data_IF_149053902336
#
_entry.id   IF_149053902336
#
_cell.length_a   1.000
_cell.length_b   1.000
_cell.length_c   1.000
_cell.angle_alpha   90.00
_cell.angle_beta   90.00
_cell.angle_gamma   90.00
#
_symmetry.space_group_name_H-M   'P 1'
#
loop_
_entity.id
_entity.type
_entity.pdbx_description
1 polymer ?
#
# COMPACT_ATOMS: atom_id res chain seq x y z
N UNK A 1 0.54 -19.99 -20.00
CA UNK A 1 -0.85 -19.10 -19.44
C UNK A 1 0.12 -17.35 -19.85
N UNK A 2 -0.97 -17.04 -20.82
CA UNK A 2 -0.26 -15.67 -21.63
C UNK A 2 -0.84 -14.32 -20.71
N UNK A 3 0.79 -13.62 -20.84
CA UNK A 3 -0.32 -12.43 -20.01
C UNK A 3 -0.69 -11.75 -20.88
N UNK A 4 -2.32 -11.13 -20.01
CA UNK A 4 -3.13 -10.15 -20.15
C UNK A 4 -2.36 -8.91 -20.86
N UNK A 5 -3.42 -8.63 -21.82
CA UNK A 5 -3.14 -6.91 -22.87
C UNK A 5 -3.31 -5.93 -21.61
N UNK A 6 -2.37 -4.99 -21.97
CA UNK A 6 -2.48 -3.85 -20.63
C UNK A 6 -2.11 -2.79 -21.02
N UNK A 7 -2.92 -1.61 -21.15
CA UNK A 7 -2.86 -0.33 -21.38
C UNK A 7 -3.44 1.12 -20.83
N UNK A 8 -3.47 1.47 -20.39
CA UNK A 8 -4.10 2.61 -19.65
C UNK A 8 -4.60 2.40 -18.38
N UNK A 9 -4.67 0.75 -17.88
CA UNK A 9 -5.46 0.26 -17.32
C UNK A 9 -4.61 0.63 -15.67
N UNK A 10 -5.53 -0.36 -14.44
CA UNK A 10 -5.08 -0.17 -13.03
C UNK A 10 -4.40 -1.78 -13.14
N UNK A 11 -3.44 -1.63 -12.57
CA UNK A 11 -2.94 -3.00 -12.10
C UNK A 11 -2.50 -3.37 -11.13
N UNK A 12 -3.40 -4.04 -10.19
CA UNK A 12 -3.29 -4.55 -8.63
C UNK A 12 -2.62 -5.64 -8.05
N UNK A 13 -1.60 -5.62 -7.72
CA UNK A 13 -1.16 -6.65 -7.29
C UNK A 13 -0.79 -6.59 -5.28
N UNK A 14 -0.71 -7.47 -5.05
CA UNK A 14 -1.23 -7.56 -3.44
C UNK A 14 -0.69 -8.57 -2.51
N UNK A 15 -0.62 -8.83 -1.38
CA UNK A 15 -0.60 -10.20 -0.55
C UNK A 15 0.55 -10.69 -0.70
N UNK A 16 0.54 -11.83 0.40
CA UNK A 16 1.75 -13.24 -0.07
C UNK A 16 2.36 -13.11 -1.85
N UNK A 17 1.12 -13.50 -2.76
CA UNK A 17 1.38 -13.51 -4.19
C UNK A 17 2.62 -12.68 -4.57
N UNK A 18 2.22 -11.42 -4.20
CA UNK A 18 3.10 -10.19 -4.98
C UNK A 18 4.96 -10.68 -4.34
N UNK A 19 5.08 -11.29 -3.32
CA UNK A 19 6.25 -11.94 -2.70
C UNK A 19 6.97 -13.14 -3.21
N UNK A 20 6.09 -13.83 -3.65
CA UNK A 20 6.17 -15.16 -3.35
C UNK A 20 6.98 -15.80 -4.57
N UNK A 21 8.54 -16.20 -4.03
CA UNK A 21 9.54 -16.37 -5.34
C UNK A 21 9.29 -17.19 -6.38
N UNK A 22 8.14 -18.37 -6.74
CA UNK A 22 7.70 -19.38 -7.40
C UNK A 22 7.08 -18.87 -8.61
N UNK A 23 6.36 -17.10 -8.42
CA UNK A 23 5.65 -16.02 -9.10
C UNK A 23 6.23 -14.81 -9.31
N UNK A 24 8.11 -14.78 -8.48
CA UNK A 24 8.62 -13.44 -8.61
C UNK A 24 8.95 -12.77 -10.26
N UNK A 25 9.20 -14.10 -11.21
CA UNK A 25 9.45 -13.50 -12.33
C UNK A 25 8.40 -12.90 -13.13
N UNK A 26 7.21 -13.82 -12.95
CA UNK A 26 5.65 -13.42 -13.57
C UNK A 26 5.21 -11.87 -13.31
N UNK A 27 5.38 -12.16 -11.76
CA UNK A 27 4.78 -10.74 -11.00
C UNK A 27 5.67 -9.50 -11.80
N UNK A 28 7.18 -9.36 -11.63
CA UNK A 28 8.24 -8.76 -12.54
C UNK A 28 7.27 -8.53 -14.04
N UNK A 29 7.43 -9.36 -14.65
CA UNK A 29 6.92 -9.43 -15.80
C UNK A 29 6.15 -8.36 -16.42
N UNK A 30 4.96 -8.63 -15.37
CA UNK A 30 3.82 -7.89 -14.95
C UNK A 30 3.88 -6.64 -14.72
N UNK A 31 4.44 -6.04 -13.77
CA UNK A 31 4.92 -4.87 -13.76
C UNK A 31 5.47 -4.33 -14.53
N UNK A 32 6.50 -4.72 -15.24
CA UNK A 32 7.21 -3.62 -15.95
C UNK A 32 6.36 -3.76 -17.66
N UNK A 33 5.73 -4.64 -18.16
CA UNK A 33 4.34 -4.12 -18.63
C UNK A 33 4.03 -3.02 -18.62
N UNK A 34 3.26 -3.00 -17.33
CA UNK A 34 2.01 -2.19 -16.41
C UNK A 34 2.93 -0.71 -16.60
N UNK A 35 3.88 -0.94 -16.46
CA UNK A 35 4.98 0.77 -16.74
C UNK A 35 4.99 1.20 -17.71
N UNK A 36 5.76 0.25 -18.22
CA UNK A 36 6.11 0.63 -19.94
C UNK A 36 4.55 1.06 -20.29
N UNK A 37 3.40 0.78 -20.38
CA UNK A 37 2.29 1.15 -20.86
C UNK A 37 1.45 2.01 -20.68
N UNK A 38 2.24 2.90 -19.17
CA UNK A 38 1.57 3.92 -18.72
C UNK A 38 0.49 3.60 -17.59
N UNK A 39 0.18 2.11 -17.20
CA UNK A 39 -0.91 2.02 -16.30
C UNK A 39 -0.37 2.25 -14.69
N UNK A 40 -1.74 2.46 -13.84
CA UNK A 40 -1.42 2.63 -12.43
C UNK A 40 -1.41 1.60 -12.02
N UNK A 41 -0.26 1.20 -10.80
CA UNK A 41 -0.18 -0.06 -10.30
C UNK A 41 -0.21 0.55 -8.62
N UNK A 42 -1.09 -0.10 -8.54
CA UNK A 42 -2.11 -0.19 -6.96
C UNK A 42 -1.26 -1.10 -6.15
N UNK A 43 -0.55 -1.05 -4.71
CA UNK A 43 0.07 -2.25 -4.28
C UNK A 43 -0.59 -2.31 -2.97
N UNK A 44 -1.40 -3.29 -2.75
CA UNK A 44 -2.26 -3.93 -1.26
C UNK A 44 -1.19 -4.71 -0.27
N UNK A 45 -0.75 -4.61 0.00
CA UNK A 45 0.28 -5.01 1.34
C UNK A 45 -0.16 -6.73 1.81
N UNK A 46 -1.25 -6.28 2.39
CA UNK A 46 -1.91 -7.33 2.66
C UNK A 46 -1.32 -8.65 3.55
N UNK A 47 -0.17 -7.87 4.41
CA UNK A 47 0.66 -8.90 5.08
C UNK A 47 0.26 -9.65 6.60
N UNK A 48 0.24 -10.75 6.37
CA UNK A 48 -0.99 -11.28 7.21
C UNK A 48 0.46 -11.68 8.51
N UNK A 49 -0.16 -11.70 9.42
CA UNK A 49 0.70 -12.56 10.57
C UNK A 49 1.33 -13.82 10.79
N UNK A 50 0.67 -14.61 9.84
CA UNK A 50 0.99 -15.90 9.89
C UNK A 50 2.68 -16.07 9.08
N UNK A 51 3.15 -15.18 8.20
CA UNK A 51 4.07 -15.01 7.68
C UNK A 51 5.11 -13.87 8.15
N UNK A 52 4.60 -13.20 9.47
CA UNK A 52 5.70 -12.78 10.57
C UNK A 52 7.21 -12.97 10.39
N UNK A 53 6.95 -13.82 10.65
CA UNK A 53 8.81 -14.84 10.59
C UNK A 53 9.35 -14.65 9.23
N UNK A 54 8.85 -14.77 8.39
CA UNK A 54 9.15 -14.52 6.49
C UNK A 54 9.06 -12.66 6.00
N UNK A 55 9.20 -12.19 7.44
CA UNK A 55 8.85 -10.65 6.97
C UNK A 55 10.55 -10.05 6.52
N UNK A 56 12.11 -10.62 7.15
CA UNK A 56 13.25 -10.09 6.83
C UNK A 56 13.39 -10.90 5.53
N UNK A 57 12.86 -11.95 5.16
CA UNK A 57 12.86 -12.74 3.85
C UNK A 57 12.74 -12.11 2.84
N UNK A 58 11.73 -11.25 2.84
CA UNK A 58 10.50 -10.79 1.82
C UNK A 58 10.51 -9.47 1.93
N UNK A 59 10.96 -8.44 2.80
CA UNK A 59 11.51 -7.30 2.95
C UNK A 59 11.77 -6.95 1.22
N UNK A 60 13.13 -7.27 0.61
CA UNK A 60 13.84 -6.97 -0.46
C UNK A 60 12.65 -7.01 -1.38
N UNK A 61 11.72 -7.76 -1.30
CA UNK A 61 11.19 -8.01 -2.79
C UNK A 61 9.63 -7.16 -2.41
N UNK A 62 9.56 -6.64 -1.12
CA UNK A 62 8.56 -5.80 -0.56
C UNK A 62 8.95 -4.48 -1.08
N UNK A 63 10.06 -4.34 -0.89
CA UNK A 63 10.64 -2.90 -0.84
C UNK A 63 10.70 -2.74 -2.89
N UNK A 64 11.18 -3.76 -3.53
CA UNK A 64 11.33 -3.83 -4.87
C UNK A 64 9.84 -3.13 -5.50
N UNK A 65 8.55 -4.18 -5.00
CA UNK A 65 7.02 -3.28 -5.04
C UNK A 65 6.84 -2.23 -4.87
N UNK A 66 7.43 -1.59 -4.03
CA UNK A 66 7.32 -0.44 -3.88
C UNK A 66 7.80 0.63 -4.30
N UNK A 67 8.76 0.48 -4.87
CA UNK A 67 9.44 1.25 -6.33
C UNK A 67 8.85 0.86 -7.57
N UNK A 68 7.82 0.36 -7.89
CA UNK A 68 6.96 -0.25 -8.64
C UNK A 68 5.48 0.60 -8.60
N UNK A 69 5.18 0.73 -7.51
CA UNK A 69 3.82 1.40 -7.06
C UNK A 69 3.90 2.56 -7.30
N UNK A 70 2.54 2.91 -7.58
CA UNK A 70 2.44 4.52 -8.13
C UNK A 70 1.23 4.89 -6.77
N UNK A 71 0.35 3.50 -5.77
CA UNK A 71 -0.56 3.62 -4.79
C UNK A 71 0.17 2.83 -4.23
N UNK A 72 0.74 2.98 -2.82
CA UNK A 72 0.44 1.98 -1.60
C UNK A 72 -0.62 1.71 -0.94
N UNK A 73 -1.35 0.56 -0.82
CA UNK A 73 -2.29 0.42 0.37
C UNK A 73 -1.69 -0.48 1.85
N UNK A 74 -2.10 -0.26 2.91
CA UNK A 74 -1.52 -1.05 3.91
C UNK A 74 -2.30 -1.01 5.60
N UNK A 75 -3.03 -1.58 6.49
CA UNK A 75 -3.03 -1.43 7.36
C UNK A 75 -2.05 -1.34 8.31
N UNK A 76 -2.44 -0.82 9.51
CA UNK A 76 -1.57 -0.52 10.92
C UNK A 76 -0.57 -1.96 10.71
N UNK A 77 -2.09 -3.27 11.10
CA UNK A 77 -1.76 -4.29 11.35
C UNK A 77 -0.60 -4.78 10.39
N UNK A 78 -0.79 -4.45 8.64
CA UNK A 78 0.21 -5.14 8.42
C UNK A 78 1.97 -4.74 8.55
N UNK A 79 2.20 -3.64 9.01
CA UNK A 79 3.34 -2.54 9.48
C UNK A 79 4.01 -3.13 10.31
N UNK A 80 2.80 -3.33 11.49
CA UNK A 80 3.05 -4.05 12.77
C UNK A 80 3.51 -5.09 12.37
N UNK A 81 3.29 -5.78 11.36
CA UNK A 81 3.57 -7.29 11.27
C UNK A 81 5.15 -7.49 10.63
N UNK A 82 5.42 -6.45 9.74
CA UNK A 82 6.61 -6.04 8.95
C UNK A 82 7.78 -5.75 9.89
N UNK A 83 7.11 -4.71 10.19
CA UNK A 83 8.70 -3.45 11.07
C UNK A 83 8.21 -3.11 12.44
N UNK A 84 6.85 -3.65 13.37
CA UNK A 84 6.95 -3.49 14.36
C UNK A 84 6.45 -2.12 14.37
N UNK A 85 5.90 -1.49 13.82
CA UNK A 85 5.61 0.02 13.35
C UNK A 85 4.00 -0.03 13.81
N UNK A 86 3.02 0.90 14.62
CA UNK A 86 1.55 0.75 14.63
C UNK A 86 1.34 2.56 14.40
N UNK A 87 2.21 3.15 14.40
CA UNK A 87 1.83 4.13 14.44
C UNK A 87 1.86 4.98 12.73
N UNK A 88 1.17 5.06 11.57
CA UNK A 88 0.77 5.58 10.65
C UNK A 88 1.84 6.59 9.94
N UNK A 89 2.36 7.32 10.71
CA UNK A 89 2.58 8.60 10.64
C UNK A 89 4.23 8.31 10.08
N UNK A 90 4.38 7.48 11.47
CA UNK A 90 6.13 7.19 11.60
C UNK A 90 6.46 5.95 10.20
N UNK A 91 5.18 5.16 9.71
CA UNK A 91 5.68 4.29 8.57
C UNK A 91 5.59 5.01 7.35
N UNK A 92 4.72 5.70 7.45
CA UNK A 92 4.88 6.69 5.99
C UNK A 92 6.46 7.68 5.70
N UNK A 93 6.46 8.52 6.34
CA UNK A 93 7.63 9.04 6.79
C UNK A 93 9.19 8.11 7.07
N UNK A 94 9.09 6.78 7.32
CA UNK A 94 10.55 6.25 7.55
C UNK A 94 10.53 5.11 6.79
N UNK A 95 9.23 4.83 5.81
CA UNK A 95 8.82 2.83 5.44
C UNK A 95 8.42 3.45 3.75
N UNK A 96 7.67 4.65 3.73
CA UNK A 96 6.59 4.49 2.36
C UNK A 96 6.97 5.45 1.57
N UNK A 97 7.07 6.72 1.89
CA UNK A 97 7.46 8.20 1.15
C UNK A 97 8.39 8.40 0.08
N UNK A 98 9.65 7.19 0.41
CA UNK A 98 10.69 7.69 -0.53
C UNK A 98 10.42 7.38 -1.39
N UNK A 99 9.65 6.17 -1.65
CA UNK A 99 9.67 4.88 -2.63
C UNK A 99 8.11 5.64 -3.72
N UNK A 100 7.39 5.49 -2.45
CA UNK A 100 5.95 6.04 -3.13
C UNK A 100 5.36 7.02 -2.46
N UNK A 101 4.78 8.52 -2.75
CA UNK A 101 3.87 9.57 -2.03
C UNK A 101 2.78 9.12 -1.99
N UNK A 102 1.92 8.36 -2.42
CA UNK A 102 0.76 8.01 -2.20
C UNK A 102 0.53 6.65 -1.88
N UNK A 103 0.10 7.00 -0.22
CA UNK A 103 -0.20 6.24 0.15
C UNK A 103 -1.45 6.00 1.22
N UNK A 104 -2.12 4.82 1.25
CA UNK A 104 -3.35 4.67 1.94
C UNK A 104 -3.09 3.70 3.19
N UNK A 105 -3.13 4.56 4.11
CA UNK A 105 -3.50 3.32 5.81
C UNK A 105 -4.54 3.18 6.46
N UNK A 106 -5.15 2.18 5.77
CA UNK A 106 -6.55 1.26 6.95
C UNK A 106 -6.15 0.97 8.55
N UNK A 107 -6.87 1.29 9.65
CA UNK A 107 -6.77 1.37 11.03
C UNK A 107 -8.10 0.90 11.46
N UNK A 108 -8.97 -0.44 10.78
CA UNK A 108 -9.77 -1.06 11.13
C UNK A 108 -11.06 -0.33 11.35
N UNK A 109 -11.94 -0.31 12.38
CA UNK A 109 -12.58 0.65 12.82
C UNK A 109 -12.81 1.77 13.26
N UNK A 110 -11.40 2.12 12.97
CA UNK A 110 -10.90 3.47 13.00
C UNK A 110 -10.30 4.21 12.30
N UNK A 111 -10.68 3.86 10.84
CA UNK A 111 -10.97 5.10 10.11
C UNK A 111 -9.56 4.82 9.09
N UNK A 112 -8.97 5.46 8.15
CA UNK A 112 -8.70 5.53 7.00
C UNK A 112 -7.55 6.73 7.01
N UNK A 113 -5.92 6.68 6.91
CA UNK A 113 -5.35 7.98 6.70
C UNK A 113 -4.70 8.07 5.06
N UNK A 114 -4.65 8.78 4.56
CA UNK A 114 -4.21 9.52 3.37
C UNK A 114 -2.82 10.11 2.98
N UNK A 115 -2.31 9.84 2.62
CA UNK A 115 -0.86 10.19 2.32
C UNK A 115 -0.44 10.78 1.06
N UNK A 116 -0.43 12.20 0.46
CA UNK A 116 0.00 13.00 -0.58
C UNK A 116 1.34 13.47 -0.36
N UNK A 117 2.01 13.58 -1.68
CA UNK A 117 3.13 14.57 -1.81
C UNK A 117 2.79 16.25 -0.41
N UNK A 118 1.44 16.40 -0.92
CA UNK A 118 1.25 18.13 -0.55
C UNK A 118 0.22 17.94 0.60
N UNK A 119 -0.42 16.80 0.70
CA UNK A 119 -1.99 16.33 1.43
C UNK A 119 -1.63 15.52 2.09
N UNK A 120 -2.11 15.25 3.56
CA UNK A 120 -2.13 14.77 4.56
C UNK A 120 -4.06 14.90 4.90
N UNK A 121 -4.66 13.50 5.04
CA UNK A 121 -5.91 13.38 5.67
C UNK A 121 -6.57 12.21 6.08
N UNK A 122 -7.31 12.21 6.91
CA UNK A 122 -7.79 11.33 7.59
C UNK A 122 -9.20 11.09 7.68
N UNK A 123 -9.74 9.71 7.41
CA UNK A 123 -10.97 9.96 7.07
C UNK A 123 -11.65 9.20 8.19
N UNK A 124 -12.50 9.58 9.46
CA UNK A 124 -12.88 9.02 10.84
C UNK A 124 -14.51 8.48 10.58
N UNK A 125 -14.77 7.35 11.16
CA UNK A 125 -16.23 7.27 11.04
C UNK A 125 -16.72 8.38 12.42
N UNK A 126 -18.26 8.48 12.12
CA UNK A 126 -18.72 9.49 12.87
C UNK A 126 -20.16 8.82 13.28
N UNK A 127 -20.31 8.04 14.34
CA UNK A 127 -21.93 7.69 14.46
C UNK A 127 -22.42 9.00 14.74
N UNK A 128 -23.45 9.62 13.84
CA UNK A 128 -24.91 10.26 14.36
C UNK A 128 -25.58 9.60 14.55
N UNK A 129 -26.80 10.09 15.33
CA UNK A 129 -27.97 9.15 15.72
C UNK A 129 -28.81 8.58 15.33
N UNK A 130 -28.71 8.31 13.66
CA UNK A 130 -29.30 8.02 13.07
C UNK A 130 -28.65 6.97 11.10
N UNK A 131 -27.39 7.64 11.69
CA UNK A 131 -26.75 7.56 10.21
C UNK A 131 -25.32 7.46 10.60
N UNK A 132 -24.20 6.39 9.89
CA UNK A 132 -23.25 6.10 10.01
C UNK A 132 -22.50 6.98 8.86
N UNK A 133 -22.00 8.05 9.13
CA UNK A 133 -20.83 8.83 8.05
C UNK A 133 -19.62 8.92 8.40
N UNK A 134 -18.89 9.33 7.08
CA UNK A 134 -17.32 9.69 7.25
C UNK A 134 -16.84 10.78 6.74
N UNK A 135 -16.36 11.63 8.00
CA UNK A 135 -15.85 13.43 7.74
C UNK A 135 -14.77 12.94 7.73
N UNK A 136 -13.77 13.54 6.74
CA UNK A 136 -12.43 14.16 6.43
C UNK A 136 -11.95 15.49 7.46
N UNK A 137 -11.03 14.79 7.94
CA UNK A 137 -10.02 15.76 8.27
C UNK A 137 -8.61 16.06 7.74
N UNK A 138 -8.58 16.91 6.67
CA UNK A 138 -7.67 17.58 5.83
C UNK A 138 -6.48 18.44 6.13
N UNK A 139 -5.24 17.74 6.77
CA UNK A 139 -4.19 18.41 7.22
C UNK A 139 -3.24 18.56 5.86
N UNK A 140 -2.82 20.06 5.68
CA UNK A 140 -2.10 20.23 4.84
C UNK A 140 -0.54 20.05 5.20
N UNK A 141 0.44 19.56 4.56
CA UNK A 141 1.96 19.24 5.02
C UNK A 141 2.56 20.42 5.01
N UNK A 142 3.23 21.24 5.26
CA UNK A 142 4.16 22.30 4.71
C UNK A 142 5.56 21.72 3.84
N UNK A 143 5.65 22.88 3.21
CA UNK A 143 6.65 22.29 2.21
C UNK A 143 7.77 22.22 2.46
#
# INVERSE_FOLDING_TARGET
MTMPEIHRDIVMIGSYYAVTPQLRDKVKELLDKAREKGAIIYYDVNFRSTHKNEAIKLLPVILENFEYADIIRGSVEDFENMFGLTDADKVYKSKIEFYCPHFICTHGGRGIRLYTKNIKSIMKWILCRLSVRWEPEIILTPE
#
